data_IF_015259532082
#
_entry.id   IF_015259532082
#
_cell.length_a   1.000
_cell.length_b   1.000
_cell.length_c   1.000
_cell.angle_alpha   90.00
_cell.angle_beta   90.00
_cell.angle_gamma   90.00
#
_symmetry.space_group_name_H-M   'P 1'
#
loop_
_entity.id
_entity.type
_entity.pdbx_description
1 polymer ?
#
# COMPACT_ATOMS: atom_id res chain seq x y z
N UNK A 1 -1.89 -14.26 -2.06
CA UNK A 1 -1.52 -14.85 -3.77
C UNK A 1 0.00 -14.21 -3.63
N UNK A 2 0.78 -15.43 -4.22
CA UNK A 2 2.14 -15.14 -4.10
C UNK A 2 2.68 -15.55 -5.50
N UNK A 3 3.72 -15.32 -6.18
CA UNK A 3 4.78 -15.92 -7.19
C UNK A 3 5.37 -17.15 -6.58
N UNK A 4 6.31 -17.53 -7.35
CA UNK A 4 7.08 -18.68 -6.88
C UNK A 4 8.14 -18.46 -5.84
N UNK A 5 8.44 -17.30 -6.04
CA UNK A 5 9.84 -16.84 -5.35
C UNK A 5 9.47 -17.20 -3.52
N UNK A 6 10.75 -17.83 -2.90
CA UNK A 6 11.22 -18.17 -2.15
C UNK A 6 10.73 -17.18 -0.95
N UNK A 7 10.98 -15.93 -0.93
CA UNK A 7 11.01 -15.07 0.12
C UNK A 7 9.59 -14.69 0.36
N UNK A 8 8.56 -15.43 -0.18
CA UNK A 8 7.21 -16.08 0.27
C UNK A 8 7.30 -17.04 1.60
N UNK A 9 8.33 -18.33 1.77
CA UNK A 9 7.73 -19.03 2.33
C UNK A 9 7.38 -19.22 3.78
N UNK A 10 7.79 -17.53 4.49
CA UNK A 10 7.45 -17.28 5.93
C UNK A 10 6.30 -16.87 6.40
N UNK A 11 5.44 -16.68 4.89
CA UNK A 11 3.87 -16.13 4.82
C UNK A 11 2.60 -17.07 5.37
N UNK A 12 3.26 -18.37 5.05
CA UNK A 12 2.11 -19.69 4.81
C UNK A 12 2.06 -19.91 6.60
N UNK A 13 2.74 -19.41 7.74
CA UNK A 13 2.50 -19.41 8.74
C UNK A 13 1.47 -18.54 9.13
N UNK A 14 1.21 -17.43 8.54
CA UNK A 14 0.09 -16.61 9.14
C UNK A 14 -0.81 -16.11 8.39
N UNK A 15 -0.95 -16.55 6.75
CA UNK A 15 -1.15 -16.00 5.86
C UNK A 15 -2.16 -17.51 5.13
N UNK A 16 -3.37 -17.85 4.74
CA UNK A 16 -3.44 -18.39 3.04
C UNK A 16 -2.49 -18.30 2.39
N UNK A 17 -1.95 -18.89 1.91
CA UNK A 17 -0.75 -18.06 0.67
C UNK A 17 -0.88 -18.97 -0.39
N UNK A 18 -1.77 -18.80 -1.85
CA UNK A 18 -1.68 -20.13 -2.89
C UNK A 18 -0.98 -19.12 -3.85
N UNK A 19 -0.29 -20.18 -4.51
CA UNK A 19 1.20 -19.63 -5.15
C UNK A 19 0.82 -19.84 -6.52
N UNK A 20 1.16 -19.51 -7.46
CA UNK A 20 0.97 -19.37 -9.23
C UNK A 20 2.60 -19.66 -9.82
N UNK A 21 2.98 -20.25 -10.29
CA UNK A 21 4.43 -20.75 -11.04
C UNK A 21 3.52 -19.40 -12.78
N UNK A 22 4.21 -18.87 -12.52
CA UNK A 22 4.16 -18.26 -13.72
C UNK A 22 4.76 -18.41 -15.23
N UNK A 23 5.76 -19.25 -15.14
CA UNK A 23 6.32 -19.83 -16.07
C UNK A 23 5.69 -21.18 -17.06
N UNK A 24 4.48 -21.71 -16.20
CA UNK A 24 3.33 -22.70 -16.41
C UNK A 24 2.06 -21.89 -16.90
N UNK A 25 1.75 -21.07 -15.86
CA UNK A 25 -0.09 -20.58 -16.55
C UNK A 25 0.51 -19.06 -15.45
N UNK A 26 -0.72 -18.48 -15.85
CA UNK A 26 -1.04 -16.75 -15.54
C UNK A 26 -2.17 -16.85 -14.65
N UNK A 27 -3.27 -17.65 -14.86
CA UNK A 27 -4.30 -17.75 -13.35
C UNK A 27 -4.59 -19.38 -13.39
N UNK A 28 -5.18 -19.73 -12.33
CA UNK A 28 -5.43 -21.03 -12.17
C UNK A 28 -7.10 -20.75 -12.47
N UNK A 29 -7.81 -22.13 -12.41
CA UNK A 29 -8.97 -22.30 -13.24
C UNK A 29 -9.94 -21.86 -11.35
N UNK A 30 -8.76 -22.10 -10.62
CA UNK A 30 -9.89 -21.90 -9.38
C UNK A 30 -9.69 -19.71 -8.55
N UNK A 31 -9.48 -19.43 -10.21
CA UNK A 31 -9.10 -17.62 -9.68
C UNK A 31 -7.81 -17.19 -9.16
N UNK A 32 -6.99 -18.01 -9.04
CA UNK A 32 -5.70 -17.51 -8.62
C UNK A 32 -4.83 -16.70 -9.32
N UNK A 33 -4.37 -15.69 -9.27
CA UNK A 33 -3.67 -14.86 -10.15
C UNK A 33 -2.92 -13.46 -9.23
N UNK A 34 -1.91 -13.31 -9.61
CA UNK A 34 -1.03 -12.15 -9.24
C UNK A 34 -1.11 -10.83 -9.97
N UNK A 35 -1.88 -10.73 -10.80
CA UNK A 35 -2.04 -9.71 -11.75
C UNK A 35 -2.36 -8.48 -10.67
N UNK A 36 -4.02 -8.54 -10.17
CA UNK A 36 -4.34 -7.18 -9.15
C UNK A 36 -2.47 -7.22 -7.82
N UNK A 37 -1.71 -7.83 -7.69
CA UNK A 37 -0.85 -7.35 -6.74
C UNK A 37 0.15 -6.66 -7.63
N UNK A 38 0.48 -7.17 -8.74
CA UNK A 38 1.32 -5.98 -9.88
C UNK A 38 0.52 -5.31 -10.12
N UNK A 39 -0.63 -5.09 -10.84
CA UNK A 39 -1.03 -3.70 -10.65
C UNK A 39 -0.83 -2.55 -9.61
N UNK A 40 -0.93 -2.62 -8.30
CA UNK A 40 -0.91 -2.20 -7.00
C UNK A 40 0.43 -1.39 -7.15
N UNK A 41 0.68 -2.68 -7.07
CA UNK A 41 2.42 -2.40 -6.98
C UNK A 41 3.22 -1.27 -8.25
N UNK A 42 2.97 -1.43 -9.33
CA UNK A 42 3.15 -0.81 -10.40
C UNK A 42 2.28 0.57 -10.69
N UNK A 43 1.42 0.57 -9.86
CA UNK A 43 0.65 1.86 -9.23
C UNK A 43 1.21 3.02 -8.56
N UNK A 44 1.79 2.24 -6.80
CA UNK A 44 2.53 2.61 -6.38
C UNK A 44 3.93 3.01 -6.54
N UNK A 45 4.63 2.33 -6.98
CA UNK A 45 6.14 3.16 -8.14
C UNK A 45 5.72 3.89 -9.26
N UNK A 46 4.30 4.17 -10.01
CA UNK A 46 4.51 5.32 -10.73
C UNK A 46 4.37 6.91 -9.72
N UNK A 47 3.54 6.60 -8.70
CA UNK A 47 2.77 7.61 -7.41
C UNK A 47 4.10 8.12 -7.15
N UNK A 48 5.01 7.51 -6.74
CA UNK A 48 6.23 7.75 -6.16
C UNK A 48 7.15 8.29 -6.89
N UNK A 49 7.71 8.10 -8.09
CA UNK A 49 8.60 8.42 -9.80
C UNK A 49 7.80 10.19 -9.75
N UNK A 50 6.07 9.87 -9.97
CA UNK A 50 5.55 10.94 -10.76
C UNK A 50 4.95 12.13 -9.73
N UNK A 51 4.44 11.60 -8.39
CA UNK A 51 4.13 12.80 -7.43
C UNK A 51 4.64 12.76 -6.28
N UNK A 52 5.48 12.04 -5.52
CA UNK A 52 6.30 11.85 -4.70
C UNK A 52 7.80 12.16 -4.87
N UNK A 53 8.45 12.20 -5.78
CA UNK A 53 9.74 12.03 -6.20
C UNK A 53 10.36 11.17 -5.38
N UNK A 54 10.39 11.07 -3.87
CA UNK A 54 11.30 9.89 -3.50
C UNK A 54 9.95 9.81 -1.96
N UNK A 55 9.59 8.40 -1.64
CA UNK A 55 9.39 7.90 -0.25
C UNK A 55 10.35 7.30 0.24
N UNK A 56 10.60 7.94 1.68
CA UNK A 56 11.92 7.44 2.32
C UNK A 56 10.97 6.45 3.44
N UNK A 57 11.79 5.16 3.21
CA UNK A 57 11.30 4.26 3.89
C UNK A 57 10.91 3.72 5.58
N UNK A 58 11.22 4.78 6.12
CA UNK A 58 10.23 4.81 7.03
C UNK A 58 8.97 5.71 7.20
N UNK A 59 8.69 5.88 6.27
CA UNK A 59 6.99 6.34 5.76
C UNK A 59 6.53 5.63 5.01
N UNK A 60 7.20 4.58 4.11
CA UNK A 60 6.75 3.63 2.96
C UNK A 60 5.39 3.22 3.42
N UNK A 61 5.21 2.32 4.51
CA UNK A 61 3.72 1.82 4.98
C UNK A 61 2.56 2.92 4.37
N UNK A 62 2.62 3.98 4.82
CA UNK A 62 2.11 5.39 5.11
C UNK A 62 1.59 5.18 3.53
N UNK A 63 2.76 5.39 2.80
CA UNK A 63 2.11 5.84 1.40
C UNK A 63 1.53 4.48 0.83
N UNK A 64 1.92 3.32 1.61
CA UNK A 64 1.28 2.08 0.65
C UNK A 64 -0.46 1.73 0.99
N UNK A 65 -0.52 2.50 2.81
CA UNK A 65 -1.94 2.47 2.97
C UNK A 65 -2.62 3.48 2.31
N UNK A 66 -1.90 4.68 1.72
CA UNK A 66 -3.04 5.84 1.07
C UNK A 66 -3.02 4.91 -0.19
N UNK A 67 -2.37 4.55 -0.69
CA UNK A 67 -2.05 3.61 -2.26
C UNK A 67 -3.51 2.89 -2.22
N UNK A 68 -3.76 1.86 -1.08
CA UNK A 68 -4.59 1.06 -1.08
C UNK A 68 -5.80 1.53 -0.80
N UNK A 69 -6.40 2.58 0.18
CA UNK A 69 -7.52 3.21 0.17
C UNK A 69 -7.85 3.89 -0.93
N UNK A 70 -6.82 4.64 -1.89
CA UNK A 70 -6.89 5.26 -3.17
C UNK A 70 -7.84 3.77 -4.24
N UNK A 71 -7.37 3.07 -3.83
CA UNK A 71 -7.43 1.59 -4.77
C UNK A 71 -9.36 1.28 -4.18
N UNK A 72 -9.29 1.28 -3.43
CA UNK A 72 -10.37 0.34 -2.78
C UNK A 72 -11.31 1.25 -2.86
N UNK A 73 -11.08 2.52 -3.04
CA UNK A 73 -12.56 3.85 -3.72
C UNK A 73 -12.52 4.38 -4.72
N UNK A 74 -11.30 4.02 -5.82
CA UNK A 74 -11.38 4.17 -7.07
C UNK A 74 -12.84 4.48 -7.93
N UNK A 75 -14.01 3.02 -7.52
CA UNK A 75 -14.98 3.24 -8.25
C UNK A 75 -15.81 3.81 -7.56
N UNK A 76 -15.81 4.65 -6.37
CA UNK A 76 -16.67 5.23 -5.59
C UNK A 76 -17.05 7.00 -6.55
N UNK A 77 -18.42 6.90 -6.12
CA UNK A 77 -18.45 8.56 -6.79
C UNK A 77 -17.48 9.53 -6.03
N UNK A 78 -17.10 10.59 -6.81
CA UNK A 78 -16.57 11.86 -6.18
C UNK A 78 -17.04 12.57 -5.03
N UNK A 79 -18.44 12.82 -5.00
CA UNK A 79 -19.26 13.44 -3.64
C UNK A 79 -19.22 12.26 -2.62
N UNK A 80 -19.39 10.98 -2.73
CA UNK A 80 -18.96 10.01 -1.46
C UNK A 80 -17.34 9.91 -1.74
N UNK A 81 -16.51 9.72 -2.11
CA UNK A 81 -14.85 10.29 -1.81
C UNK A 81 -14.83 11.10 -0.78
N UNK A 82 -15.53 12.40 -1.51
CA UNK A 82 -15.01 14.09 -0.19
C UNK A 82 -15.83 13.58 0.83
N UNK A 83 -16.76 13.12 0.96
CA UNK A 83 -17.68 13.15 2.17
C UNK A 83 -16.53 12.05 3.00
N UNK A 84 -16.19 11.11 2.66
CA UNK A 84 -15.61 10.08 3.58
C UNK A 84 -14.32 10.38 3.68
N UNK A 85 -13.23 11.26 3.11
CA UNK A 85 -12.09 11.93 3.37
C UNK A 85 -11.87 12.73 4.04
N UNK A 86 -13.31 13.74 4.41
CA UNK A 86 -13.08 14.86 5.09
C UNK A 86 -14.04 14.21 6.40
N UNK A 87 -14.93 13.14 6.44
CA UNK A 87 -15.17 12.68 8.30
C UNK A 87 -13.87 11.91 8.56
N UNK A 88 -13.32 11.25 7.87
CA UNK A 88 -12.21 10.61 8.12
C UNK A 88 -11.29 11.42 8.69
N UNK A 89 -10.86 12.68 8.14
CA UNK A 89 -10.12 13.86 8.44
C UNK A 89 -10.20 14.50 9.93
N UNK A 90 -11.93 14.64 10.09
CA UNK A 90 -12.41 15.45 11.08
C UNK A 90 -12.45 14.86 12.33
N UNK A 91 -11.96 13.13 12.66
CA UNK A 91 -11.55 12.25 13.46
C UNK A 91 -10.81 11.62 13.61
N UNK A 92 -9.71 11.75 12.79
CA UNK A 92 -8.15 11.56 12.86
C UNK A 92 -7.53 12.04 13.92
N UNK A 93 -7.04 11.52 14.26
CA UNK A 93 -5.72 12.34 15.55
C UNK A 93 -4.69 13.15 14.81
N UNK A 94 -4.35 14.18 15.64
CA UNK A 94 -2.81 14.77 15.42
C UNK A 94 -2.28 13.96 15.11
N UNK A 95 -1.46 13.48 13.61
CA UNK A 95 -0.65 12.22 13.45
C UNK A 95 0.66 12.43 14.14
N UNK A 96 1.55 11.71 14.66
CA UNK A 96 2.62 11.59 15.34
C UNK A 96 3.80 11.79 14.62
N UNK A 97 3.57 11.08 12.85
CA UNK A 97 4.42 10.81 11.82
C UNK A 97 4.77 12.24 11.41
N UNK A 98 3.81 12.85 10.60
CA UNK A 98 3.60 14.26 10.04
C UNK A 98 4.24 15.19 11.03
N UNK A 99 3.37 15.47 12.19
CA UNK A 99 3.29 16.61 12.94
C UNK A 99 4.56 16.86 14.10
N UNK A 100 5.12 18.49 14.28
CA UNK A 100 6.17 17.88 14.60
C UNK A 100 7.42 17.14 15.06
N UNK A 101 7.32 16.65 13.33
CA UNK A 101 9.14 15.87 13.18
C UNK A 101 10.29 16.60 13.41
N UNK A 102 10.19 18.20 12.89
CA UNK A 102 11.00 18.94 13.44
C UNK A 102 11.83 18.60 14.46
N UNK A 103 10.69 19.01 15.62
CA UNK A 103 10.94 18.87 17.12
C UNK A 103 11.70 17.92 17.59
N UNK A 104 11.14 16.65 17.29
CA UNK A 104 11.97 15.32 17.20
C UNK A 104 13.41 15.23 16.63
N UNK A 105 13.48 15.73 15.40
CA UNK A 105 14.56 15.40 14.90
C UNK A 105 15.74 16.45 15.76
N UNK A 106 15.33 17.62 16.32
CA UNK A 106 16.21 18.40 17.10
C UNK A 106 16.48 17.75 18.61
N UNK A 107 15.61 16.91 19.18
CA UNK A 107 15.58 16.10 20.18
C UNK A 107 16.67 14.93 20.10
N UNK A 108 17.10 14.58 18.81
CA UNK A 108 17.85 13.28 18.51
C UNK A 108 19.13 13.81 18.86
N UNK A 109 19.47 15.02 17.79
CA UNK A 109 20.64 15.87 18.04
C UNK A 109 21.44 16.58 19.02
N UNK A 110 20.51 16.45 20.10
CA UNK A 110 21.28 16.97 21.79
C UNK A 110 21.41 15.67 22.56
#
# INVERSE_FOLDING_TARGET
MADEAASWNDLHGRFPVSRIDHSKLYSDRSGVYTNGAEEFFSRMRRGEIGHHHHVAGTYLVRYAQEAAWREDHRRMDNGRQVRTVSTLAMAAPTSVDWCGYWQRAQRKAA
#
